data_IF_656002644896
#
_entry.id   IF_656002644896
#
_cell.length_a   1.000
_cell.length_b   1.000
_cell.length_c   1.000
_cell.angle_alpha   90.00
_cell.angle_beta   90.00
_cell.angle_gamma   90.00
#
_symmetry.space_group_name_H-M   'P 1'
#
loop_
_entity.id
_entity.type
_entity.pdbx_description
1 polymer ?
#
# COMPACT_ATOMS: atom_id res chain seq x y z
N UNK A 1 13.56 -23.17 11.98
CA UNK A 1 12.09 -22.05 11.21
C UNK A 1 13.60 -21.19 10.67
N UNK A 2 13.29 -20.62 9.32
CA UNK A 2 14.04 -19.76 8.63
C UNK A 2 13.42 -18.49 9.29
N UNK A 3 14.73 -17.42 9.44
CA UNK A 3 14.58 -16.46 9.80
C UNK A 3 14.84 -15.23 9.11
N UNK A 4 13.49 -14.85 8.81
CA UNK A 4 12.70 -13.66 7.73
C UNK A 4 14.06 -12.25 7.71
N UNK A 5 14.71 -12.45 6.51
CA UNK A 5 15.71 -10.98 6.34
C UNK A 5 14.56 -9.67 6.36
N UNK A 6 14.95 -9.18 7.93
CA UNK A 6 14.65 -8.11 7.84
C UNK A 6 15.59 -6.56 7.29
N UNK A 7 15.02 -6.37 5.66
CA UNK A 7 15.32 -5.16 5.63
C UNK A 7 15.04 -3.95 6.25
N UNK A 8 16.37 -3.26 7.11
CA UNK A 8 16.23 -2.27 7.84
C UNK A 8 16.55 -1.33 7.21
N UNK A 9 15.85 0.05 6.38
CA UNK A 9 15.95 1.43 5.79
C UNK A 9 16.71 2.02 6.57
N UNK A 10 17.94 2.22 6.64
CA UNK A 10 18.97 2.79 7.60
C UNK A 10 19.24 4.07 6.65
N UNK A 11 19.28 5.37 7.20
CA UNK A 11 19.09 6.74 6.87
C UNK A 11 18.57 7.85 5.76
N UNK A 12 17.04 7.65 5.72
CA UNK A 12 16.46 8.77 5.02
C UNK A 12 16.22 9.83 5.95
N UNK A 13 17.73 10.64 4.90
CA UNK A 13 17.45 12.34 5.48
C UNK A 13 16.41 13.12 4.65
N UNK A 14 15.56 13.73 5.65
CA UNK A 14 14.43 13.66 4.76
C UNK A 14 14.56 15.49 4.88
N UNK A 15 14.59 15.77 3.47
CA UNK A 15 14.94 17.11 2.93
C UNK A 15 13.97 18.25 3.40
N UNK A 16 14.19 19.43 3.72
CA UNK A 16 13.62 20.38 4.17
C UNK A 16 11.90 20.74 3.28
N UNK A 17 11.24 20.42 3.55
CA UNK A 17 9.44 20.65 2.66
C UNK A 17 9.74 21.86 2.43
N UNK A 18 9.78 21.81 0.95
CA UNK A 18 9.18 23.13 -0.09
C UNK A 18 7.53 23.25 -0.05
N UNK A 19 6.86 24.03 0.28
CA UNK A 19 5.85 24.22 0.84
C UNK A 19 4.72 23.78 -0.63
N UNK A 20 4.48 22.55 -1.71
CA UNK A 20 3.65 22.36 -2.71
C UNK A 20 2.47 22.71 -2.29
N UNK A 21 1.70 23.40 -3.18
CA UNK A 21 0.54 24.03 -2.73
C UNK A 21 -0.49 23.10 -2.69
N UNK A 22 -0.93 23.01 -1.35
CA UNK A 22 -2.25 21.95 -1.14
C UNK A 22 -3.35 22.03 -2.17
N UNK A 23 -3.41 20.96 -2.87
CA UNK A 23 -4.62 20.88 -3.70
C UNK A 23 -5.73 20.35 -2.79
N UNK A 24 -6.79 20.94 -2.76
CA UNK A 24 -8.18 20.53 -1.76
C UNK A 24 -8.48 19.12 -2.72
N UNK A 25 -8.91 18.05 -1.53
CA UNK A 25 -9.62 16.85 -1.85
C UNK A 25 -10.63 17.06 -3.01
N UNK A 26 -11.03 16.31 -3.92
CA UNK A 26 -11.87 15.98 -4.78
C UNK A 26 -12.88 15.48 -3.75
N UNK A 27 -13.15 14.05 -3.17
CA UNK A 27 -13.84 13.83 -2.23
C UNK A 27 -12.67 13.26 -0.93
N UNK A 28 -13.83 13.01 0.17
CA UNK A 28 -12.85 12.32 1.10
C UNK A 28 -13.53 10.87 1.50
N UNK A 29 -12.94 10.18 1.22
CA UNK A 29 -13.49 8.56 1.06
C UNK A 29 -13.46 8.01 2.52
N UNK A 30 -14.79 7.54 3.07
CA UNK A 30 -15.55 7.03 4.03
C UNK A 30 -15.38 5.49 4.17
N UNK A 31 -15.04 4.86 4.84
CA UNK A 31 -15.54 3.11 5.41
C UNK A 31 -15.07 2.30 4.07
N UNK A 32 -16.08 1.59 3.82
CA UNK A 32 -16.11 0.33 2.38
C UNK A 32 -16.42 1.33 1.17
N UNK A 33 -15.93 2.89 0.94
CA UNK A 33 -16.54 3.63 -0.30
C UNK A 33 -15.24 3.35 -1.26
N UNK A 34 -15.62 3.00 -1.98
CA UNK A 34 -14.16 2.56 -2.81
C UNK A 34 -14.24 3.56 -4.07
N UNK A 35 -12.55 3.74 -3.95
CA UNK A 35 -12.33 4.68 -5.59
C UNK A 35 -11.51 3.67 -6.51
N UNK A 36 -11.75 4.37 -7.94
CA UNK A 36 -10.38 3.75 -9.15
C UNK A 36 -9.39 4.30 -9.55
N UNK A 37 -8.36 3.99 -8.99
CA UNK A 37 -7.41 4.83 -9.88
C UNK A 37 -6.92 3.61 -11.30
N UNK A 38 -6.52 4.12 -12.68
CA UNK A 38 -6.72 3.19 -13.84
C UNK A 38 -6.02 4.22 -14.74
N UNK A 39 -4.78 3.57 -15.27
CA UNK A 39 -4.74 3.90 -16.68
C UNK A 39 -5.15 3.24 -17.84
N UNK A 40 -6.15 2.46 -17.58
CA UNK A 40 -6.72 1.68 -18.93
C UNK A 40 -6.17 0.28 -19.11
N UNK A 41 -5.28 -0.40 -18.51
CA UNK A 41 -4.68 -1.54 -18.34
C UNK A 41 -4.33 -1.99 -16.89
N UNK A 42 -3.62 -1.40 -16.26
CA UNK A 42 -3.40 -1.35 -14.38
C UNK A 42 -4.10 -0.06 -14.34
N UNK A 43 -5.65 -1.34 -12.93
CA UNK A 43 -6.03 -0.42 -12.16
C UNK A 43 -6.22 -0.93 -10.57
N UNK A 44 -6.08 -0.28 -9.61
CA UNK A 44 -6.30 -0.57 -8.23
C UNK A 44 -7.19 0.64 -7.43
N UNK A 45 -7.79 -0.45 -6.50
CA UNK A 45 -9.22 -0.15 -6.21
C UNK A 45 -8.68 -0.18 -4.55
N UNK A 46 -9.59 1.21 -3.90
CA UNK A 46 -8.77 1.42 -2.43
C UNK A 46 -10.23 2.43 -2.05
N UNK A 47 -10.52 1.82 -0.64
CA UNK A 47 -11.38 2.37 0.21
C UNK A 47 -10.87 3.24 1.62
N UNK A 48 -11.57 3.80 2.48
CA UNK A 48 -11.37 4.66 3.08
C UNK A 48 -10.82 3.74 4.35
N UNK A 49 -10.88 2.59 4.59
CA UNK A 49 -10.01 1.74 5.31
C UNK A 49 -8.78 1.13 5.16
N UNK A 50 -8.01 1.68 4.20
CA UNK A 50 -6.65 1.40 3.88
C UNK A 50 -6.59 0.22 2.90
N UNK A 51 -7.86 -0.42 2.95
CA UNK A 51 -7.91 -1.92 1.79
C UNK A 51 -7.76 -1.26 0.87
N UNK A 52 -8.34 -2.65 -0.51
CA UNK A 52 -8.37 -2.85 -1.54
C UNK A 52 -8.01 -3.68 -2.42
N UNK A 53 -7.89 -3.36 -3.75
CA UNK A 53 -6.59 -4.67 -4.66
C UNK A 53 -6.54 -3.95 -5.77
N UNK A 54 -5.63 -4.95 -6.49
CA UNK A 54 -5.05 -4.19 -7.40
C UNK A 54 -5.25 -5.32 -8.75
N UNK A 55 -5.19 -4.93 -10.17
CA UNK A 55 -5.65 -5.74 -11.25
C UNK A 55 -4.52 -5.34 -12.31
N UNK A 56 -4.44 -6.41 -13.55
CA UNK A 56 -4.01 -6.14 -14.84
C UNK A 56 -4.79 -7.14 -15.76
N UNK A 57 -5.77 -5.70 -16.22
CA UNK A 57 -7.05 -6.50 -17.65
C UNK A 57 -7.88 -7.25 -16.26
N UNK A 58 -7.74 -8.70 -16.79
CA UNK A 58 -8.78 -9.48 -16.13
C UNK A 58 -7.83 -10.28 -15.15
N UNK A 59 -6.37 -10.05 -14.73
CA UNK A 59 -5.89 -10.70 -13.78
C UNK A 59 -5.83 -9.88 -12.52
N UNK A 60 -5.99 -10.42 -11.31
CA UNK A 60 -5.99 -10.00 -9.77
C UNK A 60 -4.90 -10.45 -9.19
N UNK A 61 -4.42 -8.96 -9.38
CA UNK A 61 -2.34 -9.12 -8.52
C UNK A 61 -2.32 -9.33 -6.86
N UNK A 62 -3.31 -9.30 -6.40
CA UNK A 62 -3.63 -9.39 -5.14
C UNK A 62 -5.35 -9.40 -4.80
N UNK A 63 -5.35 -10.61 -3.22
CA UNK A 63 -6.45 -10.66 -2.65
C UNK A 63 -7.39 -10.22 -2.23
N UNK A 64 -8.38 -9.88 -2.87
CA UNK A 64 -9.97 -9.43 -2.02
C UNK A 64 -10.43 -10.27 -1.08
N UNK A 65 -10.53 -9.96 0.12
CA UNK A 65 -11.29 -10.25 1.40
C UNK A 65 -12.23 -9.81 1.36
N UNK A 66 -13.40 -10.38 1.02
CA UNK A 66 -15.29 -9.56 1.04
C UNK A 66 -15.30 -9.38 2.69
N UNK A 67 -14.63 -10.24 3.66
CA UNK A 67 -15.21 -9.97 4.97
C UNK A 67 -14.32 -9.46 6.25
N UNK A 68 -13.57 -9.55 6.17
CA UNK A 68 -11.87 -8.86 6.85
C UNK A 68 -11.76 -7.66 6.42
N UNK A 69 -11.93 -6.40 6.32
CA UNK A 69 -10.83 -5.54 6.48
C UNK A 69 -9.84 -5.79 4.68
N UNK A 70 -10.48 -6.02 3.91
CA UNK A 70 -9.42 -6.07 2.69
C UNK A 70 -8.24 -5.52 2.55
N UNK A 71 -7.05 -6.72 2.46
CA UNK A 71 -6.38 -6.15 2.43
C UNK A 71 -5.16 -6.54 1.45
N UNK A 72 -5.64 -5.81 0.35
CA UNK A 72 -4.55 -6.20 -0.54
C UNK A 72 -3.09 -5.59 -0.52
N UNK A 73 -3.18 -4.38 -0.18
CA UNK A 73 -1.45 -4.09 0.40
C UNK A 73 -2.05 -3.47 1.75
N UNK A 74 -1.03 -3.81 2.58
CA UNK A 74 -1.20 -3.24 4.09
C UNK A 74 0.22 -2.96 4.70
N UNK A 75 -0.02 -2.03 5.39
CA UNK A 75 1.36 -1.69 6.31
C UNK A 75 1.38 -1.96 7.63
N UNK A 76 2.33 -2.57 8.30
CA UNK A 76 2.38 -2.13 9.08
C UNK A 76 3.50 -1.34 10.33
N UNK A 77 3.07 -0.98 11.15
CA UNK A 77 4.47 0.26 11.52
C UNK A 77 4.88 -0.87 13.14
N UNK A 78 6.01 -0.47 13.60
CA UNK A 78 6.63 -1.36 14.36
C UNK A 78 5.50 -2.64 15.19
N UNK A 79 5.19 -3.79 14.06
CA UNK A 79 4.40 -4.89 14.22
C UNK A 79 2.51 -4.61 14.34
N UNK A 80 2.77 -3.15 14.42
CA UNK A 80 1.02 -3.00 14.57
C UNK A 80 0.51 -2.68 13.16
N UNK A 81 -0.55 -3.10 12.95
CA UNK A 81 -1.47 -2.42 11.28
C UNK A 81 -1.63 -1.13 11.77
N UNK A 82 -1.14 -0.17 10.23
CA UNK A 82 -1.63 0.92 10.20
C UNK A 82 -3.12 1.03 9.87
N UNK A 83 -3.97 1.67 10.33
CA UNK A 83 -5.53 1.99 9.84
C UNK A 83 -5.69 3.03 9.54
N UNK A 84 -6.07 3.45 8.32
CA UNK A 84 -6.41 5.06 8.04
C UNK A 84 -7.40 6.01 9.25
N UNK A 85 -6.73 6.97 9.22
CA UNK A 85 -7.72 8.09 9.97
C UNK A 85 -8.65 9.29 9.07
N UNK A 86 -7.37 9.03 7.93
CA UNK A 86 -8.31 9.70 6.88
C UNK A 86 -7.99 9.09 5.57
N UNK A 87 -8.74 9.40 4.34
CA UNK A 87 -8.62 8.94 3.42
C UNK A 87 -9.19 9.72 2.09
N UNK A 88 -8.50 10.62 1.08
CA UNK A 88 -8.32 11.76 0.33
C UNK A 88 -8.35 11.23 -0.86
N UNK A 89 -9.25 11.36 -2.18
CA UNK A 89 -9.47 11.66 -3.42
C UNK A 89 -8.80 12.90 -3.99
N UNK A 90 -7.77 13.42 -4.57
CA UNK A 90 -6.86 14.06 -5.51
C UNK A 90 -7.28 13.35 -6.94
N UNK A 91 -6.67 14.15 -7.58
CA UNK A 91 -6.57 14.24 -8.97
C UNK A 91 -5.87 13.11 -9.55
N UNK A 92 -5.95 11.66 -9.67
CA UNK A 92 -5.19 11.00 -10.24
C UNK A 92 -4.75 9.90 -9.00
N UNK A 93 -4.68 10.42 -7.65
CA UNK A 93 -4.32 10.09 -6.57
C UNK A 93 -5.58 9.54 -5.46
N UNK A 94 -5.10 8.72 -4.47
CA UNK A 94 -5.49 8.65 -3.45
C UNK A 94 -4.42 8.77 -2.26
N UNK A 95 -4.77 9.74 -0.95
CA UNK A 95 -4.07 9.94 0.00
C UNK A 95 -4.53 9.49 1.19
N UNK A 96 -3.72 8.54 1.90
CA UNK A 96 -4.14 8.12 3.16
C UNK A 96 -3.55 8.76 4.22
N UNK A 97 -3.93 8.93 6.05
CA UNK A 97 -2.99 9.46 6.76
C UNK A 97 -3.37 8.86 7.98
N UNK A 98 -2.10 8.32 8.33
CA UNK A 98 -2.09 7.94 9.87
C UNK A 98 -1.55 8.09 10.61
N UNK A 99 -2.33 8.26 11.64
CA UNK A 99 -1.71 8.52 13.40
C UNK A 99 -1.66 7.50 14.48
N UNK A 100 -0.07 8.04 14.44
CA UNK A 100 0.06 7.07 15.97
C UNK A 100 0.71 8.33 17.05
N UNK A 101 0.76 7.49 18.23
CA UNK A 101 1.29 8.45 19.35
C UNK A 101 2.40 9.21 18.84
N UNK A 102 3.81 8.69 18.02
CA UNK A 102 5.00 9.26 18.34
C UNK A 102 5.07 9.32 16.32
N UNK A 103 4.13 8.86 15.56
CA UNK A 103 4.77 9.77 14.05
C UNK A 103 3.46 9.95 13.32
N UNK A 104 3.26 10.55 12.63
CA UNK A 104 2.55 10.63 11.48
C UNK A 104 2.77 10.14 10.02
N UNK A 105 1.91 9.18 9.67
CA UNK A 105 2.58 8.89 8.28
C UNK A 105 1.61 8.82 7.03
N UNK A 106 1.63 9.56 6.05
CA UNK A 106 1.42 9.87 5.01
C UNK A 106 1.35 8.76 3.77
N UNK A 107 0.40 8.37 3.34
CA UNK A 107 0.90 7.20 1.97
C UNK A 107 0.12 7.81 1.11
N UNK A 108 0.75 8.26 -0.11
CA UNK A 108 0.04 8.92 -1.81
C UNK A 108 0.14 7.07 -2.78
N UNK A 109 -1.02 6.98 -3.03
CA UNK A 109 -1.03 5.82 -4.17
C UNK A 109 -1.55 6.50 -5.22
N UNK A 110 -1.24 6.14 -6.85
CA UNK A 110 -1.42 6.50 -7.72
C UNK A 110 -1.03 5.33 -8.50
N UNK A 111 -1.57 5.52 -9.75
CA UNK A 111 -1.19 4.35 -11.10
C UNK A 111 -0.07 5.36 -12.06
N UNK A 112 0.48 4.90 -12.61
CA UNK A 112 1.61 4.96 -13.51
C UNK A 112 0.83 5.26 -14.72
N UNK A 113 1.21 6.12 -15.57
CA UNK A 113 0.65 6.52 -17.05
C UNK A 113 0.73 5.85 -17.74
N UNK A 114 1.60 5.40 -17.89
CA UNK A 114 2.59 4.65 -19.47
C UNK A 114 2.76 3.03 -18.63
N UNK A 115 3.33 2.89 -17.22
CA UNK A 115 3.54 1.30 -17.02
C UNK A 115 2.09 0.84 -16.30
N UNK A 116 2.42 -0.38 -16.34
CA UNK A 116 1.75 -1.24 -15.55
C UNK A 116 1.93 -1.61 -14.02
N UNK A 117 1.76 -0.46 -13.38
CA UNK A 117 2.37 -0.11 -11.90
C UNK A 117 1.35 0.93 -11.02
N UNK A 118 1.32 0.57 -10.17
CA UNK A 118 0.69 1.35 -8.92
C UNK A 118 2.50 2.18 -7.90
N UNK A 119 2.12 3.20 -7.85
CA UNK A 119 3.33 3.46 -6.95
C UNK A 119 2.32 4.13 -5.61
N UNK A 120 3.16 3.59 -4.77
CA UNK A 120 2.81 3.86 -3.12
C UNK A 120 4.12 4.33 -2.49
N UNK A 121 3.79 5.86 -2.07
CA UNK A 121 5.01 6.73 -1.29
C UNK A 121 4.44 6.71 0.04
N UNK A 122 5.44 6.40 0.89
CA UNK A 122 4.93 6.88 2.95
C UNK A 122 5.80 8.55 2.58
N UNK A 123 5.81 9.03 3.33
CA UNK A 123 5.80 9.79 4.41
C UNK A 123 5.68 9.82 5.80
N UNK A 124 7.09 9.43 6.72
CA UNK A 124 6.92 9.68 7.99
C UNK A 124 7.41 10.54 8.55
N UNK A 125 6.76 11.34 9.42
CA UNK A 125 6.55 12.19 10.42
C UNK A 125 6.89 12.12 11.85
N UNK A 126 8.02 12.56 12.47
CA UNK A 126 8.47 12.50 13.77
C UNK A 126 7.86 13.57 14.39
N UNK A 127 6.98 13.00 15.35
CA UNK A 127 5.96 14.35 15.97
C UNK A 127 7.11 13.76 17.49
N UNK A 128 7.84 13.72 17.71
CA UNK A 128 8.64 14.00 18.88
C UNK A 128 10.06 14.73 19.01
N UNK A 129 10.24 15.00 19.95
CA UNK A 129 11.70 15.88 19.88
C UNK A 129 13.14 15.31 19.53
N UNK A 130 13.13 13.38 20.17
CA UNK A 130 13.78 12.98 19.78
C UNK A 130 13.61 11.74 18.61
N UNK A 131 15.10 11.42 18.55
CA UNK A 131 15.06 10.15 16.95
C UNK A 131 14.16 8.89 17.56
N UNK A 132 13.09 9.14 16.94
CA UNK A 132 12.35 7.38 16.72
C UNK A 132 13.07 6.76 15.32
N UNK A 133 12.97 5.09 16.43
CA UNK A 133 13.27 4.32 15.18
C UNK A 133 11.94 3.65 14.88
N UNK A 134 11.39 3.26 13.54
CA UNK A 134 10.03 2.68 13.54
C UNK A 134 10.79 1.72 12.22
N UNK A 135 9.95 0.50 12.56
CA UNK A 135 9.89 -0.69 11.89
C UNK A 135 9.00 -0.52 10.68
N UNK A 136 9.23 -0.49 9.84
CA UNK A 136 7.98 -0.28 8.38
C UNK A 136 8.16 -1.96 7.84
N UNK A 137 6.56 -2.35 7.84
CA UNK A 137 6.36 -3.82 7.21
C UNK A 137 5.07 -3.39 6.01
N UNK A 138 5.35 -3.54 4.75
CA UNK A 138 4.73 -4.10 3.82
C UNK A 138 4.07 -5.56 3.91
N UNK A 139 2.75 -5.90 3.92
CA UNK A 139 2.24 -6.98 3.51
C UNK A 139 1.43 -7.23 2.38
N UNK A 140 1.37 -8.10 1.36
CA UNK A 140 0.88 -8.40 0.40
C UNK A 140 0.33 -9.63 0.32
N UNK A 141 -0.85 -9.96 0.31
CA UNK A 141 -1.37 -11.11 -0.59
C UNK A 141 -1.68 -11.55 -1.93
N UNK A 142 -1.01 -12.24 -2.69
CA UNK A 142 -0.95 -12.69 -4.02
C UNK A 142 -1.89 -13.55 -5.07
N UNK A 143 -2.49 -13.25 -6.33
CA UNK A 143 -3.23 -13.43 -6.50
C UNK A 143 -3.22 -14.37 -7.79
N UNK A 144 -2.66 -13.30 -8.57
CA UNK A 144 -2.07 -13.57 -9.86
C UNK A 144 -2.49 -14.27 -11.07
N UNK A 145 -3.98 -14.44 -10.78
CA UNK A 145 -4.69 -15.45 -11.58
C UNK A 145 -6.45 -14.58 -12.05
N UNK A 146 -7.46 -15.02 -12.70
CA UNK A 146 -8.44 -14.56 -12.71
C UNK A 146 -8.74 -14.64 -11.49
N UNK A 147 -9.96 -13.54 -10.38
CA UNK A 147 -10.42 -14.24 -9.63
C UNK A 147 -11.42 -14.85 -9.39
N UNK A 148 -12.31 -15.08 -10.69
CA UNK A 148 -12.99 -16.25 -10.84
C UNK A 148 -12.32 -17.47 -10.27
N UNK A 149 -11.17 -18.13 -10.89
CA UNK A 149 -10.41 -18.96 -10.46
C UNK A 149 -9.70 -19.18 -9.41
N UNK A 150 -9.34 -17.82 -8.60
CA UNK A 150 -8.73 -17.93 -7.26
C UNK A 150 -10.07 -18.67 -6.27
N UNK A 151 -11.16 -17.98 -6.40
CA UNK A 151 -12.07 -18.06 -5.49
C UNK A 151 -12.84 -19.39 -5.27
N UNK A 152 -12.38 -20.11 -6.52
CA UNK A 152 -12.70 -21.44 -6.81
C UNK A 152 -11.78 -22.14 -6.52
N UNK A 153 -10.42 -22.28 -6.85
CA UNK A 153 -9.46 -23.15 -6.19
C UNK A 153 -8.23 -22.25 -5.66
N UNK A 154 -8.71 -21.57 -4.29
CA UNK A 154 -7.49 -20.92 -3.64
C UNK A 154 -6.14 -21.50 -3.27
N UNK A 155 -6.22 -22.80 -3.07
CA UNK A 155 -4.84 -22.99 -2.89
C UNK A 155 -4.13 -23.62 -3.94
N UNK A 156 -4.81 -24.21 -4.95
CA UNK A 156 -4.29 -24.58 -6.06
C UNK A 156 -3.49 -23.42 -6.78
N UNK A 157 -4.26 -22.50 -6.99
CA UNK A 157 -3.52 -21.09 -7.81
C UNK A 157 -2.19 -20.46 -6.94
N UNK A 158 -2.74 -20.68 -5.55
CA UNK A 158 -0.96 -20.43 -4.84
C UNK A 158 0.19 -21.15 -5.35
N UNK A 159 -0.09 -22.84 -5.74
CA UNK A 159 0.87 -23.40 -5.92
C UNK A 159 1.91 -22.76 -6.97
N UNK A 160 1.38 -22.39 -7.93
CA UNK A 160 1.61 -21.63 -9.25
C UNK A 160 2.63 -20.47 -9.03
N UNK A 161 2.74 -20.06 -7.76
CA UNK A 161 3.48 -18.58 -7.31
C UNK A 161 4.96 -18.67 -6.78
N UNK A 162 5.82 -18.40 -7.69
CA UNK A 162 7.23 -18.40 -7.32
C UNK A 162 7.65 -16.95 -7.27
N UNK A 163 8.01 -17.21 -5.46
CA UNK A 163 8.90 -15.89 -5.13
C UNK A 163 10.72 -15.91 -5.11
N UNK A 164 11.01 -15.13 -5.73
CA UNK A 164 12.17 -14.67 -5.51
C UNK A 164 12.78 -13.86 -4.99
N UNK A 165 13.58 -13.85 -3.51
CA UNK A 165 14.52 -12.59 -2.73
C UNK A 165 16.00 -11.90 -3.89
N UNK A 166 15.50 -10.79 -3.82
CA UNK A 166 16.50 -10.14 -4.20
C UNK A 166 16.99 -9.54 -3.14
N UNK A 167 18.64 -9.54 -3.10
CA UNK A 167 19.50 -8.46 -1.71
C UNK A 167 20.43 -8.13 -2.77
N UNK A 168 20.24 -6.78 -2.67
CA UNK A 168 21.59 -5.96 -3.36
C UNK A 168 22.61 -5.66 -2.19
N UNK A 169 23.30 -6.86 -2.68
CA UNK A 169 24.41 -6.47 -1.67
C UNK A 169 25.27 -5.44 -2.02
N UNK A 170 25.05 -4.21 -1.53
CA UNK A 170 26.14 -3.03 -1.53
C UNK A 170 27.40 -3.80 -1.35
N UNK A 171 28.49 -3.06 -2.60
CA UNK A 171 29.85 -3.48 -1.97
C UNK A 171 30.77 -2.56 -1.47
#
# INVERSE_FOLDING_TARGET
GPEGNKKTLRNLKVPNKIPEKEEDPVVCITGHDAEVLSNGKYSVVLNGLGGGYSSLGDIGLNVRRENKNSYGTVFYLNGRLLVPAKCDLYSGKVEYTYFTEQVEVLQSVCVASDENAEIRSLQIINKEKEVQWVNLTLYCELMLTKPRSYAEHPSYSGMFITTKAQTDRES
#
